data_IF_704686174265
#
_entry.id   IF_704686174265
#
_cell.length_a   1.000
_cell.length_b   1.000
_cell.length_c   1.000
_cell.angle_alpha   90.00
_cell.angle_beta   90.00
_cell.angle_gamma   90.00
#
_symmetry.space_group_name_H-M   'P 1'
#
loop_
_entity.id
_entity.type
_entity.pdbx_description
1 polymer ?
#
# COMPACT_ATOMS: atom_id res chain seq x y z
N UNK A 1 15.30 -23.88 31.07
CA UNK A 1 14.40 -24.88 31.31
C UNK A 1 13.34 -24.80 30.55
N UNK A 2 13.12 -26.08 29.75
CA UNK A 2 12.31 -26.46 28.66
C UNK A 2 10.64 -26.16 29.27
N UNK A 3 9.99 -25.20 29.32
CA UNK A 3 8.44 -25.70 29.02
C UNK A 3 7.70 -26.57 28.06
N UNK A 4 7.63 -27.73 29.17
CA UNK A 4 6.68 -29.09 28.66
C UNK A 4 5.85 -28.30 27.56
N UNK A 5 6.19 -29.21 26.31
CA UNK A 5 5.03 -28.77 24.76
C UNK A 5 3.54 -28.75 25.60
N UNK A 6 3.13 -29.62 26.91
CA UNK A 6 1.49 -29.48 26.85
C UNK A 6 1.34 -28.31 27.56
N UNK A 7 2.30 -27.50 28.55
CA UNK A 7 2.01 -26.40 29.22
C UNK A 7 1.76 -25.24 28.46
N UNK A 8 2.24 -25.52 27.09
CA UNK A 8 2.28 -23.97 25.78
C UNK A 8 1.15 -24.38 24.93
N UNK A 9 1.29 -25.72 25.28
CA UNK A 9 -0.83 -26.07 24.20
C UNK A 9 -1.63 -25.51 25.46
N UNK A 10 -1.80 -26.38 26.61
CA UNK A 10 -2.79 -25.97 27.31
C UNK A 10 -3.19 -24.44 28.22
N UNK A 11 -1.56 -23.32 27.39
CA UNK A 11 -2.01 -22.06 27.54
C UNK A 11 -2.75 -21.74 25.62
N UNK A 12 -2.57 -21.73 24.98
CA UNK A 12 -2.74 -21.78 23.56
C UNK A 12 -4.46 -21.89 23.45
N UNK A 13 -4.80 -23.30 24.16
CA UNK A 13 -6.27 -23.51 24.27
C UNK A 13 -7.11 -22.95 25.32
N UNK A 14 -6.43 -22.68 26.19
CA UNK A 14 -7.19 -22.15 27.30
C UNK A 14 -7.29 -20.45 27.31
N UNK A 15 -7.04 -19.83 26.15
CA UNK A 15 -6.89 -18.54 25.79
C UNK A 15 -7.77 -18.53 23.79
N UNK A 16 -7.51 -19.67 23.04
CA UNK A 16 -8.73 -19.57 22.15
C UNK A 16 -10.00 -19.97 23.04
N UNK A 17 -10.17 -20.40 23.89
CA UNK A 17 -11.46 -20.51 24.72
C UNK A 17 -11.99 -19.19 25.12
N UNK A 18 -10.86 -18.22 25.89
CA UNK A 18 -11.29 -17.02 26.03
C UNK A 18 -11.83 -15.70 25.41
N UNK A 19 -10.87 -16.11 24.23
CA UNK A 19 -11.34 -15.42 22.87
C UNK A 19 -12.74 -15.81 22.30
N UNK A 20 -12.85 -16.90 21.76
CA UNK A 20 -13.96 -17.15 21.08
C UNK A 20 -15.17 -17.56 22.36
N UNK A 21 -14.82 -17.29 23.96
CA UNK A 21 -16.15 -16.89 24.77
C UNK A 21 -16.73 -15.87 25.20
N UNK A 22 -15.59 -14.52 24.33
CA UNK A 22 -15.93 -13.47 24.67
C UNK A 22 -16.76 -13.14 22.93
N UNK A 23 -17.16 -13.67 22.17
CA UNK A 23 -18.13 -13.49 21.06
C UNK A 23 -19.10 -13.92 21.15
N UNK A 24 -19.68 -14.46 22.22
CA UNK A 24 -21.39 -15.06 22.58
C UNK A 24 -22.37 -14.09 21.98
N UNK A 25 -22.65 -13.81 20.97
CA UNK A 25 -23.46 -13.22 20.57
C UNK A 25 -25.11 -12.77 21.56
N UNK A 26 -24.73 -11.32 21.82
CA UNK A 26 -25.84 -11.24 23.12
C UNK A 26 -27.45 -11.94 22.76
N UNK A 27 -27.95 -12.61 22.80
CA UNK A 27 -29.54 -13.28 22.32
C UNK A 27 -30.11 -12.03 22.83
N UNK A 28 -30.69 -11.15 21.78
CA UNK A 28 -31.38 -10.41 21.99
C UNK A 28 -32.30 -9.98 23.55
N UNK A 29 -31.77 -9.02 24.07
CA UNK A 29 -32.72 -8.39 25.37
C UNK A 29 -33.86 -7.08 24.46
N UNK A 30 -34.63 -7.63 25.21
CA UNK A 30 -35.61 -6.69 24.49
C UNK A 30 -35.66 -5.22 25.72
N UNK A 31 -36.46 -4.07 25.03
CA UNK A 31 -35.62 -3.15 25.03
C UNK A 31 -36.45 -2.77 26.54
N UNK A 32 -35.41 -2.15 27.49
CA UNK A 32 -35.60 -1.53 28.93
C UNK A 32 -34.97 0.32 28.94
N UNK A 33 -36.05 1.40 29.17
CA UNK A 33 -35.91 2.36 28.89
C UNK A 33 -34.67 3.13 29.88
N UNK A 34 -34.63 4.00 29.52
CA UNK A 34 -33.77 4.95 29.91
C UNK A 34 -32.29 5.60 30.92
N UNK A 35 -31.32 5.52 30.93
CA UNK A 35 -30.08 6.10 32.13
C UNK A 35 -29.19 7.06 30.83
N UNK A 36 -29.35 8.33 30.68
CA UNK A 36 -28.44 9.27 29.72
C UNK A 36 -27.70 9.52 30.66
N UNK A 37 -26.30 9.00 30.41
CA UNK A 37 -24.85 9.81 30.27
C UNK A 37 -24.30 10.51 29.31
N UNK A 38 -23.93 11.58 29.39
CA UNK A 38 -23.50 11.74 27.96
C UNK A 38 -22.15 11.62 28.44
N UNK A 39 -21.15 10.74 27.56
CA UNK A 39 -19.61 11.19 27.28
C UNK A 39 -19.84 11.66 26.10
N UNK A 40 -19.26 12.85 25.69
CA UNK A 40 -19.06 13.81 24.30
C UNK A 40 -17.72 12.84 24.24
N UNK A 41 -17.62 12.38 23.10
CA UNK A 41 -16.01 12.02 22.22
C UNK A 41 -15.94 13.39 21.35
N UNK A 42 -14.93 14.11 21.23
CA UNK A 42 -14.42 14.74 20.38
C UNK A 42 -14.39 14.52 18.94
N UNK A 43 -15.30 14.58 17.79
CA UNK A 43 -15.14 14.64 16.88
C UNK A 43 -14.36 15.76 16.33
N UNK A 44 -13.32 15.30 15.48
CA UNK A 44 -12.71 15.89 14.78
C UNK A 44 -12.48 15.54 13.41
N UNK A 45 -13.80 14.90 12.39
CA UNK A 45 -13.45 14.99 11.21
C UNK A 45 -14.38 16.04 10.58
N UNK A 46 -13.62 16.87 10.00
CA UNK A 46 -14.22 17.93 8.85
C UNK A 46 -14.70 17.48 8.03
N UNK A 47 -15.94 17.18 7.86
CA UNK A 47 -17.14 17.10 6.94
C UNK A 47 -17.03 17.98 5.79
N UNK A 48 -16.68 17.40 4.67
CA UNK A 48 -16.19 17.63 2.93
C UNK A 48 -18.33 18.24 2.72
N UNK A 49 -18.24 20.19 2.88
CA UNK A 49 -19.53 20.00 2.23
C UNK A 49 -19.75 19.96 0.75
N UNK A 50 -20.00 19.43 0.32
CA UNK A 50 -20.57 19.48 -0.68
C UNK A 50 -21.33 20.41 -1.61
N UNK A 51 -20.57 21.52 -1.95
CA UNK A 51 -21.61 22.32 -2.54
C UNK A 51 -23.07 22.09 -3.39
N UNK A 52 -23.95 22.29 -3.49
CA UNK A 52 -25.46 21.76 -4.40
C UNK A 52 -24.88 22.65 -6.03
N UNK A 53 -24.87 21.91 -6.68
CA UNK A 53 -24.86 21.82 -8.11
C UNK A 53 -26.31 22.49 -8.61
N UNK A 54 -25.89 23.93 -9.44
CA UNK A 54 -26.69 24.51 -9.91
C UNK A 54 -26.46 24.06 -11.65
N UNK A 55 -27.62 24.08 -12.11
CA UNK A 55 -28.04 23.51 -13.81
C UNK A 55 -27.54 24.44 -14.69
N UNK A 56 -26.21 23.91 -15.67
CA UNK A 56 -26.50 24.90 -16.66
C UNK A 56 -26.90 24.83 -17.67
N UNK A 57 -27.05 26.64 -18.06
CA UNK A 57 -28.52 26.95 -19.01
C UNK A 57 -28.35 26.64 -20.26
N UNK A 58 -28.98 26.26 -21.25
CA UNK A 58 -29.17 26.17 -22.56
C UNK A 58 -28.59 27.41 -23.23
N UNK A 59 -27.70 27.28 -23.98
CA UNK A 59 -27.45 27.58 -24.56
C UNK A 59 -27.67 27.46 -26.58
N UNK A 60 -28.70 28.34 -27.07
CA UNK A 60 -29.35 28.09 -28.24
C UNK A 60 -27.97 28.11 -29.41
N UNK A 61 -27.36 27.17 -30.29
CA UNK A 61 -26.92 27.39 -31.34
C UNK A 61 -27.37 28.31 -32.52
N UNK A 62 -26.97 29.59 -32.85
CA UNK A 62 -27.66 30.73 -33.58
C UNK A 62 -27.00 30.20 -34.76
N UNK A 63 -27.34 29.13 -36.14
CA UNK A 63 -27.33 29.02 -37.21
C UNK A 63 -27.01 30.52 -37.93
N UNK A 64 -25.64 30.40 -38.64
CA UNK A 64 -24.92 31.74 -39.39
C UNK A 64 -24.93 31.08 -40.70
N UNK A 65 -25.76 30.82 -41.84
CA UNK A 65 -25.91 31.04 -42.95
C UNK A 65 -25.04 32.11 -43.54
N UNK A 66 -23.51 31.71 -44.22
CA UNK A 66 -23.04 32.22 -44.93
C UNK A 66 -23.10 32.17 -46.99
N UNK A 67 -23.39 33.30 -47.11
CA UNK A 67 -23.83 33.02 -48.31
C UNK A 67 -22.55 32.47 -49.10
N UNK A 68 -22.89 31.46 -50.59
CA UNK A 68 -21.88 31.77 -51.27
C UNK A 68 -21.75 32.82 -52.78
N UNK A 69 -21.09 33.47 -53.17
CA UNK A 69 -21.03 34.56 -53.94
C UNK A 69 -19.61 33.90 -55.11
N UNK A 70 -19.79 33.66 -56.20
CA UNK A 70 -19.15 33.73 -57.10
C UNK A 70 -18.70 34.92 -57.78
N UNK A 71 -18.10 34.87 -58.80
CA UNK A 71 -16.66 34.51 -59.23
C UNK A 71 -15.36 35.94 -59.60
N UNK A 72 -14.36 35.81 -59.59
CA UNK A 72 -13.56 36.20 -60.79
C UNK A 72 -11.94 35.48 -61.66
N UNK A 73 -12.30 35.41 -62.57
CA UNK A 73 -11.32 34.81 -63.41
C UNK A 73 -10.20 35.74 -63.97
N UNK A 74 -8.90 34.86 -64.05
CA UNK A 74 -8.00 35.62 -64.72
C UNK A 74 -7.03 36.86 -63.68
N UNK A 75 -5.54 35.95 -63.30
CA UNK A 75 -4.38 36.82 -64.16
C UNK A 75 -3.54 35.56 -63.64
N UNK A 76 -3.14 34.77 -64.51
CA UNK A 76 -1.37 33.86 -65.06
C UNK A 76 -0.68 34.56 -64.30
N UNK A 77 -0.38 34.38 -63.09
CA UNK A 77 1.43 35.10 -62.65
C UNK A 77 2.41 33.74 -62.55
N UNK A 78 3.15 34.36 -62.90
CA UNK A 78 4.33 33.16 -63.05
C UNK A 78 4.68 32.23 -61.73
N UNK A 79 5.13 31.19 -61.95
CA UNK A 79 5.55 30.41 -60.80
C UNK A 79 7.08 31.09 -60.59
N UNK A 80 6.77 31.95 -59.51
CA UNK A 80 7.44 32.24 -58.56
C UNK A 80 8.47 30.85 -58.03
N UNK A 81 9.92 30.96 -58.09
CA UNK A 81 10.70 29.60 -57.76
C UNK A 81 10.00 29.46 -56.10
N UNK A 82 9.76 28.11 -55.66
CA UNK A 82 9.21 27.76 -54.08
C UNK A 82 10.42 28.61 -53.34
N UNK A 83 10.77 29.02 -52.36
CA UNK A 83 11.55 29.06 -51.52
C UNK A 83 12.01 28.30 -50.67
N UNK A 84 13.69 27.72 -51.05
CA UNK A 84 14.30 26.72 -50.80
C UNK A 84 13.88 26.46 -48.73
N UNK A 85 13.18 27.42 -48.31
CA UNK A 85 12.78 27.16 -47.13
C UNK A 85 11.24 26.97 -46.95
N UNK A 86 10.27 27.00 -48.19
CA UNK A 86 9.54 26.35 -48.58
C UNK A 86 9.26 25.03 -48.81
N UNK A 87 10.26 24.29 -49.62
CA UNK A 87 10.62 23.17 -50.40
C UNK A 87 11.03 22.23 -48.86
N UNK A 88 11.76 23.01 -47.79
CA UNK A 88 12.28 22.24 -46.87
C UNK A 88 11.15 22.41 -45.83
N UNK A 89 10.25 23.15 -45.37
CA UNK A 89 8.88 22.87 -45.02
C UNK A 89 8.53 21.90 -45.01
N UNK A 90 7.93 21.86 -46.81
CA UNK A 90 7.12 20.31 -47.59
C UNK A 90 7.75 19.63 -47.29
N UNK A 91 9.29 19.11 -47.43
CA UNK A 91 9.63 18.20 -47.67
C UNK A 91 9.93 17.24 -46.22
N UNK A 92 9.54 18.43 -44.81
CA UNK A 92 9.46 18.24 -43.65
C UNK A 92 7.88 17.44 -43.29
N UNK A 93 7.21 18.33 -44.40
CA UNK A 93 5.77 17.76 -43.87
C UNK A 93 5.60 17.04 -44.21
N UNK A 94 5.88 16.01 -45.05
CA UNK A 94 6.06 14.87 -46.24
C UNK A 94 6.55 13.70 -45.08
N UNK A 95 7.82 13.78 -44.36
CA UNK A 95 8.75 12.93 -43.73
C UNK A 95 8.07 12.58 -42.60
N UNK A 96 6.95 13.35 -42.15
CA UNK A 96 6.42 13.25 -40.96
C UNK A 96 5.02 12.77 -40.91
N UNK A 97 4.38 12.56 -42.49
CA UNK A 97 3.02 12.18 -42.58
C UNK A 97 3.46 10.45 -42.32
N UNK A 98 4.18 9.99 -42.98
CA UNK A 98 3.69 8.50 -42.62
C UNK A 98 4.38 8.28 -41.39
N UNK A 99 5.10 8.83 -40.43
CA UNK A 99 5.27 8.08 -38.92
C UNK A 99 4.17 8.41 -38.11
N UNK A 100 3.30 9.77 -38.22
CA UNK A 100 2.19 9.98 -37.66
C UNK A 100 0.69 9.38 -38.00
N UNK A 101 0.75 8.47 -39.12
CA UNK A 101 -0.19 7.71 -40.00
C UNK A 101 -0.34 6.43 -39.43
N UNK A 102 1.18 5.99 -38.86
CA UNK A 102 1.50 4.67 -38.30
C UNK A 102 1.12 4.69 -37.14
N UNK A 103 1.44 6.24 -36.05
CA UNK A 103 1.32 6.19 -35.02
C UNK A 103 -0.06 5.83 -35.06
N UNK A 104 -1.17 6.60 -35.50
CA UNK A 104 -2.78 6.47 -35.62
C UNK A 104 -3.17 5.25 -35.91
N UNK A 105 -2.57 4.05 -36.73
CA UNK A 105 -2.98 3.14 -37.00
C UNK A 105 -2.73 2.01 -35.89
N UNK A 106 -1.59 2.15 -35.26
CA UNK A 106 -1.39 1.63 -33.87
C UNK A 106 -2.24 2.24 -32.68
N UNK A 107 -2.28 3.49 -32.66
CA UNK A 107 -3.37 4.08 -31.52
C UNK A 107 -4.71 3.10 -32.17
N UNK A 108 -5.42 3.08 -33.28
CA UNK A 108 -6.22 2.52 -33.34
C UNK A 108 -6.52 0.94 -32.97
N UNK A 109 -5.70 0.31 -33.09
CA UNK A 109 -5.73 -1.08 -33.11
C UNK A 109 -5.01 -0.96 -31.24
N UNK A 110 -4.68 -0.37 -30.64
CA UNK A 110 -4.61 -0.67 -29.37
C UNK A 110 -6.03 0.08 -28.99
N UNK A 111 -6.72 1.18 -29.56
CA UNK A 111 -7.93 1.16 -28.53
C UNK A 111 -9.26 0.25 -29.17
N UNK A 112 -9.18 -0.51 -30.02
CA UNK A 112 -10.09 -1.43 -30.61
C UNK A 112 -9.54 -2.82 -30.08
N UNK A 113 -8.79 -2.93 -29.92
CA UNK A 113 -7.76 -4.23 -28.64
C UNK A 113 -8.31 -4.07 -27.13
N UNK A 114 -8.12 -2.30 -27.14
CA UNK A 114 -8.53 -2.23 -25.49
C UNK A 114 -9.92 -2.40 -24.93
N UNK A 115 -10.76 -1.90 -26.41
CA UNK A 115 -12.31 -2.09 -26.38
C UNK A 115 -12.83 -3.57 -26.40
N UNK A 116 -12.22 -4.58 -27.56
CA UNK A 116 -12.54 -5.77 -26.93
C UNK A 116 -12.17 -6.67 -25.72
N UNK A 117 -11.01 -6.32 -24.93
CA UNK A 117 -10.79 -7.28 -23.50
C UNK A 117 -11.54 -6.14 -22.90
N UNK A 118 -12.59 -5.15 -22.96
CA UNK A 118 -13.41 -4.55 -22.39
C UNK A 118 -14.56 -5.31 -22.12
N UNK A 119 -15.30 -5.72 -23.60
CA UNK A 119 -15.76 -6.22 -24.01
C UNK A 119 -15.84 -7.95 -23.50
N UNK A 120 -14.92 -8.48 -23.59
CA UNK A 120 -14.45 -9.74 -23.42
C UNK A 120 -14.61 -9.68 -21.94
N UNK A 121 -13.69 -8.81 -21.12
CA UNK A 121 -14.31 -9.25 -19.39
C UNK A 121 -15.64 -8.51 -19.11
N UNK A 122 -16.55 -7.89 -19.59
CA UNK A 122 -17.56 -7.59 -19.57
C UNK A 122 -18.88 -8.94 -19.93
N UNK A 123 -18.31 -9.46 -20.99
CA UNK A 123 -18.84 -11.06 -21.34
C UNK A 123 -18.78 -12.36 -20.55
N UNK A 124 -17.61 -11.70 -19.83
CA UNK A 124 -17.04 -13.36 -19.18
C UNK A 124 -17.57 -12.78 -17.47
N UNK A 125 -18.05 -11.23 -17.70
CA UNK A 125 -18.74 -11.75 -16.46
C UNK A 125 -20.34 -11.22 -16.14
N UNK A 126 -20.87 -10.98 -17.00
CA UNK A 126 -22.34 -11.53 -17.70
C UNK A 126 -22.68 -12.62 -17.34
N UNK A 127 -21.73 -13.57 -18.13
CA UNK A 127 -21.99 -14.80 -18.45
C UNK A 127 -21.96 -15.30 -16.29
N UNK A 128 -20.59 -15.29 -15.84
CA UNK A 128 -20.47 -15.46 -14.57
C UNK A 128 -21.69 -14.72 -13.27
N UNK A 129 -22.53 -14.13 -13.89
CA UNK A 129 -23.58 -13.30 -13.43
C UNK A 129 -24.59 -14.51 -13.77
N UNK A 130 -25.09 -14.42 -14.74
CA UNK A 130 -26.46 -15.46 -15.60
C UNK A 130 -26.55 -17.06 -15.37
N UNK A 131 -25.13 -17.96 -15.05
CA UNK A 131 -24.59 -18.94 -14.66
C UNK A 131 -25.01 -19.22 -13.34
N UNK A 132 -25.81 -20.21 -13.27
CA UNK A 132 -25.58 -21.14 -11.80
C UNK A 132 -23.65 -22.04 -11.59
N UNK A 133 -23.53 -21.15 -10.03
CA UNK A 133 -22.50 -21.72 -10.47
C UNK A 133 -21.60 -23.28 -9.91
N UNK A 134 -21.12 -23.62 -10.91
CA UNK A 134 -20.56 -25.23 -10.59
C UNK A 134 -19.60 -25.06 -9.33
N UNK A 135 -18.89 -26.19 -9.18
CA UNK A 135 -17.75 -26.33 -7.96
C UNK A 135 -16.53 -25.47 -8.82
N UNK A 136 -16.61 -26.17 -10.21
CA UNK A 136 -15.54 -26.03 -10.87
C UNK A 136 -15.43 -24.56 -11.81
N UNK A 137 -16.60 -23.73 -11.19
CA UNK A 137 -16.95 -22.63 -11.78
C UNK A 137 -16.24 -21.64 -10.83
N UNK A 138 -16.44 -21.96 -9.50
CA UNK A 138 -16.31 -20.70 -8.50
C UNK A 138 -14.86 -20.39 -8.31
N UNK A 139 -13.97 -21.20 -8.65
CA UNK A 139 -12.28 -20.75 -8.37
C UNK A 139 -12.04 -19.74 -9.97
N UNK A 140 -13.20 -19.93 -11.38
CA UNK A 140 -12.91 -18.98 -12.01
C UNK A 140 -13.79 -17.61 -11.34
N UNK A 141 -15.31 -17.37 -11.10
CA UNK A 141 -15.71 -16.40 -10.90
C UNK A 141 -14.76 -15.80 -9.56
N UNK A 142 -14.10 -16.37 -8.35
CA UNK A 142 -13.24 -15.63 -7.31
C UNK A 142 -12.30 -15.17 -7.49
N UNK A 143 -11.42 -15.60 -8.71
CA UNK A 143 -10.66 -14.83 -9.53
C UNK A 143 -10.77 -13.81 -10.57
N UNK A 144 -12.14 -13.45 -10.82
CA UNK A 144 -12.49 -12.88 -12.01
C UNK A 144 -13.46 -11.91 -11.42
N UNK A 145 -13.97 -11.76 -9.70
CA UNK A 145 -14.34 -11.13 -8.72
C UNK A 145 -13.21 -10.34 -8.11
N UNK A 146 -11.90 -10.57 -8.32
CA UNK A 146 -10.72 -10.25 -7.47
C UNK A 146 -10.18 -9.29 -8.52
N UNK A 147 -10.05 -9.58 -9.82
CA UNK A 147 -9.58 -9.15 -10.44
C UNK A 147 -10.29 -7.78 -11.09
N UNK A 148 -12.05 -8.14 -11.21
CA UNK A 148 -12.65 -6.64 -11.15
C UNK A 148 -12.30 -5.38 -10.04
N UNK A 149 -12.28 -5.96 -8.90
CA UNK A 149 -12.25 -5.50 -7.65
C UNK A 149 -10.47 -4.30 -7.44
N UNK A 150 -9.60 -5.30 -7.85
CA UNK A 150 -8.50 -4.60 -8.36
C UNK A 150 -8.78 -3.55 -9.19
N UNK A 151 -9.44 -4.18 -10.69
CA UNK A 151 -9.30 -3.06 -10.81
C UNK A 151 -10.18 -1.44 -10.68
N UNK A 152 -11.08 -1.26 -9.83
CA UNK A 152 -11.80 -0.88 -9.45
C UNK A 152 -10.97 -0.02 -8.50
N UNK A 153 -10.65 -0.52 -7.65
CA UNK A 153 -9.66 0.56 -6.93
C UNK A 153 -8.34 0.83 -7.24
N UNK A 154 -7.41 0.30 -8.22
CA UNK A 154 -6.63 0.69 -8.70
C UNK A 154 -6.27 2.13 -9.66
N UNK A 155 -7.17 1.24 -10.63
CA UNK A 155 -7.52 1.72 -12.44
C UNK A 155 -8.93 2.90 -11.84
N UNK A 156 -9.77 2.84 -11.54
CA UNK A 156 -11.07 3.60 -10.67
C UNK A 156 -10.69 4.33 -9.91
N UNK A 157 -10.39 4.22 -8.53
CA UNK A 157 -10.89 4.79 -7.60
C UNK A 157 -11.83 4.69 -7.04
N UNK A 158 -13.00 3.85 -7.58
CA UNK A 158 -13.87 3.19 -7.45
C UNK A 158 -14.49 2.45 -6.08
N UNK A 159 -13.95 2.79 -4.49
CA UNK A 159 -13.64 2.15 -3.41
C UNK A 159 -15.18 1.18 -3.23
N UNK A 160 -16.14 1.56 -3.13
CA UNK A 160 -17.54 0.93 -3.34
C UNK A 160 -17.98 0.11 -4.00
N UNK A 161 -17.61 -0.33 -5.41
CA UNK A 161 -17.34 -0.82 -6.23
C UNK A 161 -16.32 -1.83 -5.95
N UNK A 162 -15.29 -2.03 -5.73
CA UNK A 162 -14.24 -2.56 -5.16
C UNK A 162 -14.74 -3.69 -3.97
N UNK A 163 -15.18 -2.87 -3.30
CA UNK A 163 -15.76 -3.30 -1.81
C UNK A 163 -17.37 -4.40 -2.55
N UNK A 164 -17.69 -3.52 -3.17
CA UNK A 164 -19.44 -4.73 -3.78
C UNK A 164 -18.63 -6.29 -4.35
N UNK A 165 -17.37 -6.05 -5.08
CA UNK A 165 -17.20 -7.48 -5.97
C UNK A 165 -16.71 -8.38 -5.10
N UNK A 166 -15.91 -8.19 -3.64
CA UNK A 166 -14.96 -8.47 -2.87
C UNK A 166 -16.10 -8.97 -1.74
N UNK A 167 -17.24 -8.69 -1.31
CA UNK A 167 -18.09 -9.39 -0.55
C UNK A 167 -19.02 -10.13 -1.61
N UNK A 168 -19.03 -9.97 -2.61
CA UNK A 168 -19.56 -11.01 -3.59
C UNK A 168 -19.01 -12.11 -3.76
N UNK A 169 -17.67 -12.07 -3.66
CA UNK A 169 -16.80 -13.24 -4.29
C UNK A 169 -16.48 -13.98 -2.87
N UNK A 170 -16.43 -13.45 -1.65
CA UNK A 170 -16.62 -14.46 -0.22
C UNK A 170 -17.88 -14.81 0.26
N UNK A 171 -19.14 -14.41 -0.50
CA UNK A 171 -20.44 -15.07 -0.56
C UNK A 171 -20.32 -16.44 -1.16
N UNK A 172 -19.89 -16.26 -2.23
CA UNK A 172 -19.66 -17.44 -3.28
C UNK A 172 -18.36 -18.58 -2.64
N UNK A 173 -17.56 -18.15 -1.96
CA UNK A 173 -16.39 -19.15 -1.21
C UNK A 173 -17.09 -19.44 0.01
N UNK A 174 -18.41 -18.74 0.64
CA UNK A 174 -18.81 -19.15 2.42
C UNK A 174 -19.92 -20.56 1.64
N UNK A 175 -20.55 -20.01 0.35
CA UNK A 175 -21.31 -21.20 0.31
C UNK A 175 -20.89 -22.38 -0.67
N UNK A 176 -19.76 -22.65 -0.71
CA UNK A 176 -19.47 -23.73 -1.66
C UNK A 176 -18.48 -24.57 -0.40
N UNK A 177 -17.68 -24.02 0.63
CA UNK A 177 -17.08 -24.82 0.78
C UNK A 177 -16.74 -24.81 2.47
N UNK A 178 -17.03 -26.00 3.00
CA UNK A 178 -16.73 -26.12 4.79
C UNK A 178 -15.15 -26.01 4.62
N UNK A 179 -14.51 -25.95 3.94
CA UNK A 179 -12.99 -25.92 3.99
C UNK A 179 -12.50 -24.61 2.95
N UNK A 180 -13.25 -23.22 2.38
CA UNK A 180 -12.72 -22.41 1.93
C UNK A 180 -12.28 -21.30 2.08
N UNK A 181 -11.88 -21.27 3.87
CA UNK A 181 -11.12 -20.60 4.31
C UNK A 181 -9.30 -20.68 4.28
N UNK A 182 -9.20 -21.94 3.89
CA UNK A 182 -7.70 -21.87 3.73
C UNK A 182 -6.67 -21.76 2.57
N UNK A 183 -8.35 -21.43 1.25
CA UNK A 183 -8.01 -20.93 -0.09
C UNK A 183 -6.88 -19.41 0.43
N UNK A 184 -5.39 -19.36 -0.48
CA UNK A 184 -4.76 -18.50 -0.67
C UNK A 184 -5.84 -17.13 -1.41
N UNK A 185 -6.42 -17.72 -2.38
CA UNK A 185 -7.23 -17.02 -2.98
C UNK A 185 -8.58 -16.02 -2.21
N UNK A 186 -8.70 -16.64 -0.62
CA UNK A 186 -9.92 -16.07 0.02
C UNK A 186 -9.31 -15.36 1.38
N UNK A 187 -8.24 -15.81 1.68
CA UNK A 187 -7.10 -15.02 2.57
C UNK A 187 -6.53 -13.51 1.78
N UNK A 188 -6.42 -13.78 0.53
CA UNK A 188 -6.51 -12.34 -0.46
C UNK A 188 -7.65 -11.30 -0.37
N UNK A 189 -8.40 -12.07 -0.47
CA UNK A 189 -10.07 -11.79 -1.13
C UNK A 189 -10.26 -10.97 0.83
N UNK A 190 -9.70 -11.28 1.63
CA UNK A 190 -10.32 -10.88 2.83
C UNK A 190 -9.68 -9.31 3.30
N UNK A 191 -8.46 -9.87 3.04
CA UNK A 191 -7.11 -8.56 3.27
C UNK A 191 -7.57 -7.74 2.09
N UNK A 192 -7.80 -8.01 1.06
CA UNK A 192 -7.85 -6.83 -0.19
C UNK A 192 -9.39 -6.20 0.46
N UNK A 193 -10.16 -6.93 1.47
CA UNK A 193 -11.62 -5.97 1.74
C UNK A 193 -11.35 -5.25 2.84
N UNK A 194 -10.86 -5.55 3.71
CA UNK A 194 -10.37 -4.42 4.46
C UNK A 194 -9.14 -3.66 4.44
N UNK A 195 -8.22 -3.93 3.00
CA UNK A 195 -7.68 -2.93 2.86
C UNK A 195 -8.51 -1.72 1.63
N UNK A 196 -9.71 -1.94 1.22
CA UNK A 196 -10.21 -1.26 0.87
C UNK A 196 -11.23 -0.17 1.81
N UNK A 197 -11.39 -1.02 2.91
CA UNK A 197 -12.33 -0.24 3.76
C UNK A 197 -11.85 0.34 4.49
N UNK A 198 -10.05 0.07 4.50
CA UNK A 198 -9.44 0.87 5.56
C UNK A 198 -9.27 2.51 3.97
N UNK A 199 -9.07 2.21 3.29
CA UNK A 199 -8.87 3.26 2.30
C UNK A 199 -10.06 4.08 2.22
N UNK A 200 -11.63 3.46 2.62
CA UNK A 200 -12.61 4.64 2.92
C UNK A 200 -12.29 5.02 4.09
N UNK A 201 -11.64 5.09 4.76
CA UNK A 201 -11.62 5.48 6.39
C UNK A 201 -12.83 4.60 7.31
N UNK A 202 -13.03 3.49 6.69
CA UNK A 202 -13.66 2.64 7.52
C UNK A 202 -12.42 1.52 8.76
N UNK A 203 -12.26 2.29 9.49
CA UNK A 203 -11.38 1.68 10.02
C UNK A 203 -11.89 0.90 11.08
N UNK A 204 -13.40 0.37 11.68
CA UNK A 204 -14.18 -0.63 12.37
C UNK A 204 -13.99 -1.63 11.14
N UNK A 205 -14.79 -1.24 10.26
CA UNK A 205 -15.56 -2.32 9.34
C UNK A 205 -14.39 -3.37 8.41
N UNK A 206 -12.85 -2.43 8.63
CA UNK A 206 -11.72 -2.96 8.03
C UNK A 206 -10.96 -3.86 9.26
N UNK A 207 -10.95 -3.49 10.61
CA UNK A 207 -10.68 -4.41 12.12
C UNK A 207 -11.59 -5.88 11.69
N UNK A 208 -13.21 -5.66 12.01
CA UNK A 208 -13.84 -6.24 11.91
C UNK A 208 -13.90 -7.60 10.90
N UNK A 209 -13.28 -7.46 9.97
CA UNK A 209 -13.21 -8.38 8.30
C UNK A 209 -11.98 -9.08 8.92
N UNK A 210 -10.91 -8.57 9.61
CA UNK A 210 -9.78 -9.21 9.39
C UNK A 210 -9.55 -10.15 10.87
N UNK A 211 -10.35 -9.61 12.10
CA UNK A 211 -10.63 -10.12 13.41
C UNK A 211 -11.33 -11.38 12.99
N UNK A 212 -12.37 -11.67 11.69
CA UNK A 212 -12.94 -13.00 11.99
C UNK A 212 -12.26 -14.23 10.83
N UNK A 213 -10.94 -13.70 10.43
CA UNK A 213 -10.45 -14.00 9.24
C UNK A 213 -9.32 -14.67 10.32
N UNK A 214 -8.51 -13.87 11.16
CA UNK A 214 -7.47 -14.18 12.35
C UNK A 214 -8.24 -14.87 13.52
N UNK A 215 -9.42 -15.06 13.70
CA UNK A 215 -10.52 -16.10 14.98
C UNK A 215 -10.06 -17.30 14.09
N UNK A 216 -10.82 -17.21 12.88
CA UNK A 216 -10.71 -19.07 12.24
C UNK A 216 -9.37 -19.33 11.68
N UNK A 217 -8.27 -18.58 11.40
CA UNK A 217 -7.00 -18.85 11.05
C UNK A 217 -6.24 -19.51 12.61
N UNK A 218 -6.35 -19.28 13.43
CA UNK A 218 -5.88 -19.26 14.74
C UNK A 218 -6.59 -20.29 15.68
N UNK A 219 -7.98 -20.31 15.24
CA UNK A 219 -8.97 -21.92 15.70
C UNK A 219 -7.89 -23.21 14.81
N UNK A 220 -7.82 -22.86 13.41
CA UNK A 220 -7.89 -23.89 12.86
C UNK A 220 -5.61 -24.19 13.35
N UNK A 221 -4.94 -23.30 13.19
CA UNK A 221 -3.59 -23.45 13.56
C UNK A 221 -3.21 -23.94 14.80
N UNK A 222 -4.45 -23.97 15.83
CA UNK A 222 -4.55 -24.22 17.30
C UNK A 222 -4.82 -26.02 17.14
N UNK A 223 -5.96 -25.94 16.40
CA UNK A 223 -6.19 -27.37 16.18
C UNK A 223 -5.35 -28.49 15.71
N UNK A 224 -4.93 -27.87 14.45
CA UNK A 224 -3.37 -28.65 13.88
C UNK A 224 -2.27 -29.25 14.38
N UNK A 225 -1.97 -27.80 15.74
CA UNK A 225 -0.50 -27.96 16.61
C UNK A 225 -1.26 -28.91 17.31
N UNK A 226 -2.34 -28.97 17.71
CA UNK A 226 -2.64 -30.28 19.50
C UNK A 226 -2.61 -31.39 18.63
N UNK A 227 -3.06 -31.73 17.04
CA UNK A 227 -2.75 -32.71 16.56
C UNK A 227 -1.57 -33.27 16.31
N UNK A 228 -0.41 -32.73 16.51
CA UNK A 228 1.50 -32.83 16.80
C UNK A 228 1.71 -33.56 18.00
N UNK A 229 2.30 -34.60 17.67
CA UNK A 229 2.63 -35.52 18.72
C UNK A 229 4.37 -35.14 19.18
N UNK A 230 4.99 -33.91 18.57
CA UNK A 230 5.98 -33.56 18.58
C UNK A 230 6.10 -31.98 17.76
N UNK A 231 6.95 -31.00 18.52
CA UNK A 231 7.11 -29.73 17.57
C UNK A 231 8.39 -29.60 17.27
N UNK A 232 9.02 -30.81 17.01
CA UNK A 232 10.24 -30.69 16.58
C UNK A 232 10.39 -30.86 14.97
N UNK A 233 9.09 -31.57 14.46
CA UNK A 233 8.94 -31.66 13.38
C UNK A 233 7.84 -30.68 12.34
N UNK A 234 7.52 -29.44 12.90
CA UNK A 234 6.37 -28.55 12.43
C UNK A 234 6.55 -28.89 10.47
N UNK A 235 5.58 -29.68 10.35
CA UNK A 235 4.85 -29.83 8.71
C UNK A 235 5.10 -28.41 8.38
N UNK A 236 5.79 -28.05 6.90
CA UNK A 236 5.75 -27.00 6.17
C UNK A 236 3.99 -26.20 6.40
N UNK A 237 3.01 -27.08 6.02
CA UNK A 237 1.76 -26.56 5.62
C UNK A 237 1.45 -25.55 6.72
N UNK A 238 1.81 -26.16 7.97
CA UNK A 238 1.65 -25.52 9.84
C UNK A 238 2.23 -24.32 9.74
N UNK A 239 3.60 -24.47 9.55
CA UNK A 239 4.53 -24.01 9.47
C UNK A 239 4.03 -22.04 9.04
N UNK A 240 3.97 -22.57 7.54
CA UNK A 240 3.12 -21.61 6.92
C UNK A 240 1.74 -20.93 7.41
N UNK A 241 0.89 -21.95 8.04
CA UNK A 241 -0.24 -21.25 8.86
C UNK A 241 0.02 -20.23 9.66
N UNK A 242 1.14 -20.72 10.55
CA UNK A 242 1.59 -19.80 11.76
C UNK A 242 2.11 -18.54 11.34
N UNK A 243 3.01 -18.67 10.26
CA UNK A 243 3.54 -17.72 9.73
C UNK A 243 2.51 -16.52 9.34
N UNK A 244 1.13 -16.67 8.40
CA UNK A 244 -0.01 -16.02 8.59
C UNK A 244 -0.85 -15.21 9.73
N UNK A 245 -1.38 -16.48 10.55
CA UNK A 245 -1.47 -15.98 11.51
C UNK A 245 -0.83 -15.13 12.54
N UNK A 246 0.29 -14.80 12.38
CA UNK A 246 1.09 -13.36 13.06
C UNK A 246 0.84 -12.52 11.89
N UNK A 247 1.41 -13.06 11.11
CA UNK A 247 1.29 -11.34 10.16
C UNK A 247 0.12 -10.99 10.34
N UNK A 248 -1.10 -11.75 10.38
CA UNK A 248 -2.70 -10.70 10.58
C UNK A 248 -2.58 -9.99 11.76
N UNK A 249 -2.64 -10.99 13.04
CA UNK A 249 -1.86 -10.47 14.33
C UNK A 249 -1.64 -9.28 14.63
N UNK A 250 -0.23 -8.93 13.62
CA UNK A 250 0.50 -7.78 13.86
C UNK A 250 -0.33 -6.64 13.24
N UNK A 251 -0.80 -6.71 11.93
CA UNK A 251 -1.32 -6.10 11.35
C UNK A 251 -3.01 -5.55 12.06
N UNK A 252 -3.42 -6.60 12.76
CA UNK A 252 -4.58 -5.91 13.42
C UNK A 252 -4.14 -5.48 14.86
N UNK A 253 -3.26 -5.45 15.49
CA UNK A 253 -2.46 -4.86 16.38
C UNK A 253 -2.44 -3.41 15.81
N UNK A 254 -1.96 -2.74 14.68
CA UNK A 254 -1.67 -2.04 14.10
C UNK A 254 -3.11 -0.70 14.00
N UNK A 255 -4.34 -1.79 13.85
CA UNK A 255 -5.56 -1.35 13.50
C UNK A 255 -5.77 -0.99 14.72
N UNK A 256 -5.88 -1.52 15.86
CA UNK A 256 -6.46 -1.22 16.98
C UNK A 256 -5.68 -0.50 18.14
N UNK A 257 -4.73 0.07 17.45
CA UNK A 257 -3.71 1.38 17.63
C UNK A 257 -4.60 2.03 17.27
N UNK A 258 -4.45 2.43 15.88
CA UNK A 258 -4.82 3.57 14.53
C UNK A 258 -6.15 3.91 15.24
N UNK A 259 -7.17 2.87 16.11
CA UNK A 259 -8.80 2.68 16.42
C UNK A 259 -8.89 3.52 17.95
N UNK A 260 -7.69 3.30 18.58
CA UNK A 260 -7.50 3.88 20.05
C UNK A 260 -7.79 2.48 20.90
N UNK A 261 -8.04 1.48 20.28
CA UNK A 261 -8.28 0.36 21.23
C UNK A 261 -7.05 -0.17 22.11
N UNK A 262 -6.13 0.43 22.56
CA UNK A 262 -4.77 0.34 23.07
C UNK A 262 -4.93 -1.69 23.77
N UNK A 263 -5.79 -1.36 24.56
CA UNK A 263 -5.58 -3.03 25.52
C UNK A 263 -6.02 -3.96 24.22
N UNK A 264 -6.95 -3.62 23.53
CA UNK A 264 -7.15 -5.56 22.46
C UNK A 264 -5.84 -5.30 21.96
N UNK A 265 -5.30 -4.23 21.15
CA UNK A 265 -3.57 -4.18 20.84
C UNK A 265 -2.74 -5.07 21.56
N UNK A 266 -2.75 -5.05 22.89
CA UNK A 266 -1.57 -5.29 24.08
C UNK A 266 -1.88 -6.93 23.98
N UNK A 267 -3.57 -6.97 24.27
CA UNK A 267 -3.69 -8.41 24.30
C UNK A 267 -3.37 -9.07 23.51
N UNK A 268 -3.60 -8.60 21.75
CA UNK A 268 -3.03 -9.69 20.85
C UNK A 268 -1.46 -10.19 21.02
N UNK A 269 -0.98 -8.53 20.77
CA UNK A 269 0.41 -8.35 21.12
C UNK A 269 1.26 -9.59 21.75
N UNK A 270 0.44 -9.76 22.77
CA UNK A 270 1.20 -10.68 24.02
C UNK A 270 0.78 -12.13 23.48
N UNK A 271 -0.45 -12.16 22.90
CA UNK A 271 -0.37 -13.60 22.13
C UNK A 271 0.24 -14.08 21.06
N UNK A 272 0.65 -13.17 20.37
CA UNK A 272 1.42 -13.38 19.27
C UNK A 272 2.92 -14.73 19.13
N UNK A 273 3.62 -14.23 20.74
CA UNK A 273 4.30 -15.19 20.86
C UNK A 273 4.56 -16.79 20.85
N UNK A 274 2.91 -17.28 21.02
CA UNK A 274 2.35 -18.08 21.07
C UNK A 274 2.33 -18.97 19.85
N UNK A 275 2.20 -18.13 18.83
CA UNK A 275 2.13 -18.57 17.69
C UNK A 275 2.88 -18.74 16.64
N UNK A 276 4.23 -18.49 17.30
CA UNK A 276 5.73 -18.75 16.46
C UNK A 276 5.89 -20.20 17.02
N UNK A 277 6.20 -20.72 16.09
CA UNK A 277 6.68 -22.61 16.27
C UNK A 277 8.15 -22.54 16.22
N UNK A 278 9.20 -23.38 16.75
CA UNK A 278 10.50 -23.35 16.93
C UNK A 278 10.70 -23.94 15.29
N UNK A 279 11.90 -22.99 15.34
CA UNK A 279 12.50 -23.44 13.40
C UNK A 279 11.49 -22.08 12.72
N UNK A 280 10.77 -21.25 13.33
CA UNK A 280 10.15 -20.38 12.00
C UNK A 280 10.93 -19.35 11.61
N UNK A 281 10.64 -18.77 10.72
CA UNK A 281 11.66 -17.80 10.08
C UNK A 281 11.57 -16.57 10.77
N UNK A 282 12.60 -16.10 11.63
CA UNK A 282 13.17 -15.38 12.66
C UNK A 282 12.56 -13.66 12.50
N UNK A 283 12.37 -13.21 11.33
CA UNK A 283 11.30 -12.18 10.93
C UNK A 283 10.17 -12.36 11.42
N UNK A 284 9.64 -13.28 11.76
CA UNK A 284 8.55 -13.31 12.56
C UNK A 284 8.67 -12.93 13.81
N UNK A 285 9.20 -13.39 14.66
CA UNK A 285 9.85 -12.49 15.86
C UNK A 285 10.29 -11.28 15.93
N UNK A 286 10.81 -10.83 14.93
CA UNK A 286 10.98 -9.48 14.51
C UNK A 286 9.34 -8.95 14.36
N UNK A 287 8.65 -9.21 13.76
CA UNK A 287 7.03 -8.30 13.52
C UNK A 287 6.49 -8.52 14.73
N UNK A 288 6.74 -9.34 16.11
CA UNK A 288 5.97 -9.66 17.43
C UNK A 288 6.87 -8.72 17.90
N UNK A 289 7.83 -8.53 18.30
CA UNK A 289 9.00 -7.16 18.71
C UNK A 289 8.25 -5.75 18.08
N UNK A 290 7.96 -5.50 17.12
CA UNK A 290 7.43 -4.61 16.70
C UNK A 290 6.02 -4.02 17.00
N UNK A 291 5.12 -5.41 16.82
CA UNK A 291 3.96 -5.15 17.57
C UNK A 291 3.64 -4.42 18.89
N UNK A 292 5.12 -5.47 19.56
CA UNK A 292 4.72 -4.76 20.86
C UNK A 292 5.08 -3.81 21.66
N UNK A 293 6.80 -3.26 20.84
CA UNK A 293 7.20 -1.71 20.76
C UNK A 293 5.98 -0.83 20.45
N UNK A 294 5.05 -0.76 19.54
CA UNK A 294 3.84 -0.46 19.60
C UNK A 294 3.06 0.14 20.26
N UNK A 295 2.63 -0.94 20.88
CA UNK A 295 1.48 -1.23 22.10
C UNK A 295 2.26 0.19 23.11
N UNK A 296 3.93 -0.37 23.13
CA UNK A 296 4.06 0.29 24.60
C UNK A 296 4.41 1.51 24.16
N UNK A 297 4.45 1.92 22.96
CA UNK A 297 4.62 3.42 22.82
C UNK A 297 3.27 4.14 22.72
N UNK A 298 2.41 3.45 21.97
CA UNK A 298 0.79 3.47 22.21
C UNK A 298 0.25 4.44 24.21
N UNK A 299 1.14 2.97 24.75
CA UNK A 299 0.60 3.26 26.23
C UNK A 299 1.40 4.45 27.22
N UNK A 300 2.44 5.25 26.35
CA UNK A 300 3.29 6.37 26.82
C UNK A 300 4.51 5.71 27.45
N UNK A 301 4.67 4.34 27.54
CA UNK A 301 6.46 3.01 27.88
C UNK A 301 7.10 3.36 26.95
N UNK A 302 8.04 4.66 26.67
CA UNK A 302 8.20 4.39 25.47
C UNK A 302 10.13 3.83 25.99
N UNK A 303 10.20 3.35 27.22
CA UNK A 303 11.53 2.53 27.25
C UNK A 303 11.56 1.16 27.24
N UNK A 304 9.88 0.90 27.13
CA UNK A 304 9.92 -0.74 26.84
C UNK A 304 9.70 -0.27 25.33
N UNK A 305 9.21 0.34 24.62
CA UNK A 305 9.12 1.03 23.45
C UNK A 305 10.33 0.70 22.32
N UNK A 306 11.39 1.66 23.07
CA UNK A 306 12.98 1.37 22.88
C UNK A 306 13.23 0.26 22.70
N UNK A 307 13.35 -0.65 23.47
CA UNK A 307 13.64 -1.58 24.13
C UNK A 307 13.66 -2.82 23.35
N UNK A 308 12.18 -2.77 22.94
CA UNK A 308 11.67 -3.96 21.72
C UNK A 308 12.10 -3.54 20.34
N UNK A 309 12.03 -2.09 20.07
CA UNK A 309 12.71 -1.81 18.82
C UNK A 309 14.14 -2.14 18.72
N UNK A 310 14.75 -2.14 19.97
CA UNK A 310 16.12 -2.69 19.52
C UNK A 310 16.66 -3.71 19.22
N UNK A 311 15.71 -4.55 19.94
CA UNK A 311 15.68 -6.41 19.81
C UNK A 311 15.39 -6.41 17.87
N UNK A 312 14.59 -5.75 17.62
CA UNK A 312 14.21 -6.29 16.09
C UNK A 312 15.55 -5.61 15.63
N UNK A 313 16.18 -4.50 15.98
CA UNK A 313 17.65 -4.03 15.05
C UNK A 313 18.60 -5.14 15.48
N UNK A 314 18.75 -5.41 16.27
CA UNK A 314 19.78 -6.60 16.87
C UNK A 314 19.50 -8.24 16.51
N UNK A 315 18.41 -8.44 15.88
CA UNK A 315 17.48 -9.64 15.49
C UNK A 315 18.75 -9.31 14.01
N UNK A 316 18.11 -8.02 13.17
CA UNK A 316 18.33 -8.12 11.71
C UNK A 316 20.14 -8.11 11.65
N UNK A 317 20.52 -7.28 12.61
CA UNK A 317 22.24 -7.98 12.66
C UNK A 317 22.70 -9.11 12.48
N UNK A 318 21.96 -9.83 13.37
CA UNK A 318 22.10 -11.55 13.43
C UNK A 318 21.66 -12.17 12.35
N UNK A 319 20.88 -12.07 11.58
CA UNK A 319 20.24 -12.59 10.85
C UNK A 319 21.51 -11.78 9.06
N UNK A 320 22.10 -10.74 8.89
CA UNK A 320 22.78 -10.51 7.98
C UNK A 320 24.15 -11.03 8.52
N UNK A 321 24.38 -10.92 9.84
CA UNK A 321 25.83 -12.03 10.08
C UNK A 321 25.99 -13.74 9.63
N UNK A 322 24.93 -14.11 9.66
CA UNK A 322 24.23 -15.63 9.39
C UNK A 322 24.10 -16.11 8.37
N UNK A 323 23.55 -15.09 7.58
CA UNK A 323 23.51 -15.03 5.75
C UNK A 323 24.67 -15.38 5.01
N UNK A 324 25.26 -15.99 5.06
CA UNK A 324 25.92 -16.81 3.82
C UNK A 324 26.20 -16.63 2.36
N UNK A 325 24.52 -15.71 2.06
CA UNK A 325 24.12 -15.42 0.68
C UNK A 325 23.43 -14.13 0.55
N UNK A 326 23.75 -13.14 1.07
CA UNK A 326 22.78 -12.19 1.19
C UNK A 326 21.80 -11.52 -0.79
N UNK A 327 21.77 -12.78 -1.63
CA UNK A 327 20.76 -13.39 -2.71
C UNK A 327 19.52 -13.99 -2.44
N UNK A 328 19.52 -14.26 -1.04
CA UNK A 328 18.53 -15.87 -0.97
C UNK A 328 17.26 -14.66 0.14
N UNK A 329 17.34 -13.38 0.08
CA UNK A 329 16.05 -12.30 -0.13
C UNK A 329 14.92 -12.84 -0.62
N UNK A 330 14.20 -13.64 -0.15
CA UNK A 330 12.62 -14.31 -1.08
C UNK A 330 12.13 -13.48 -1.74
N UNK A 331 12.10 -13.77 -3.14
CA UNK A 331 11.14 -12.54 -4.22
C UNK A 331 10.02 -12.76 -3.62
N UNK A 332 9.32 -11.10 -3.93
CA UNK A 332 8.46 -10.82 -3.63
C UNK A 332 7.70 -11.09 -4.93
N UNK A 333 6.18 -11.56 -4.48
CA UNK A 333 5.43 -12.07 -5.50
C UNK A 333 4.33 -12.44 -5.14
N UNK A 334 3.64 -10.87 -5.62
CA UNK A 334 2.07 -11.14 -6.22
C UNK A 334 0.95 -11.13 -5.23
N UNK A 335 -0.24 -10.26 -5.08
CA UNK A 335 -1.68 -10.05 -5.24
C UNK A 335 -2.09 -10.26 -3.81
N UNK A 336 -2.35 -8.93 -2.84
CA UNK A 336 -2.80 -9.47 -1.97
C UNK A 336 -2.69 -9.83 -0.74
N UNK A 337 -2.20 -10.36 -0.45
CA UNK A 337 -1.60 -11.17 1.33
C UNK A 337 -0.51 -10.27 1.85
N UNK A 338 -0.52 -10.62 3.24
CA UNK A 338 0.64 -10.02 4.03
C UNK A 338 1.52 -10.85 3.96
N UNK A 339 2.04 -9.87 3.12
CA UNK A 339 4.32 -10.77 2.86
C UNK A 339 4.69 -10.33 4.23
N UNK A 340 5.52 -10.66 4.29
CA UNK A 340 6.61 -10.51 5.37
C UNK A 340 7.42 -9.14 4.77
N UNK A 341 7.75 -7.76 5.29
CA UNK A 341 8.44 -6.99 4.96
C UNK A 341 9.95 -7.57 4.36
N UNK A 342 10.55 -6.82 3.69
CA UNK A 342 11.55 -7.45 3.35
C UNK A 342 12.84 -6.93 4.36
N UNK A 343 13.72 -7.78 4.60
CA UNK A 343 14.70 -7.72 5.74
C UNK A 343 15.08 -6.26 6.04
N UNK A 344 15.61 -5.22 5.07
CA UNK A 344 16.13 -4.18 4.69
C UNK A 344 15.01 -3.24 5.11
N UNK A 345 13.99 -3.09 4.75
CA UNK A 345 12.72 -2.27 5.30
C UNK A 345 12.42 -2.63 6.65
N UNK A 346 12.44 -4.01 6.99
CA UNK A 346 12.08 -3.98 8.47
C UNK A 346 13.26 -3.61 9.53
N UNK A 347 14.15 -4.07 9.24
CA UNK A 347 15.27 -2.91 9.92
C UNK A 347 15.77 -1.51 10.18
N UNK A 348 15.29 -0.87 8.68
CA UNK A 348 14.36 0.46 8.52
C UNK A 348 13.42 1.36 9.55
N UNK A 349 12.53 0.45 9.49
CA UNK A 349 11.33 0.69 10.33
C UNK A 349 11.61 0.64 11.71
N UNK A 350 12.83 -0.07 12.11
CA UNK A 350 13.05 -0.67 13.33
C UNK A 350 14.23 0.51 13.74
N UNK A 351 14.95 1.12 13.14
CA UNK A 351 15.97 1.80 13.54
C UNK A 351 14.71 3.90 13.54
N UNK A 352 14.14 3.69 12.49
CA UNK A 352 13.11 4.75 12.82
C UNK A 352 11.70 4.92 14.18
N UNK A 353 11.83 3.85 14.79
CA UNK A 353 11.05 3.54 15.60
C UNK A 353 11.77 3.79 17.10
N UNK A 354 12.83 3.14 17.00
CA UNK A 354 14.13 3.73 18.01
C UNK A 354 14.32 4.78 18.68
N UNK A 355 14.59 5.86 17.10
CA UNK A 355 14.76 7.04 17.04
C UNK A 355 13.88 7.90 17.57
N UNK A 356 12.22 7.32 17.10
CA UNK A 356 11.20 7.97 17.86
C UNK A 356 10.75 7.59 19.25
N UNK A 357 11.69 6.69 19.83
CA UNK A 357 11.42 6.13 21.17
C UNK A 357 12.12 6.84 21.71
N UNK A 358 13.76 6.97 21.31
CA UNK A 358 14.80 7.42 21.69
C UNK A 358 14.08 9.29 21.65
N UNK A 359 13.76 9.72 21.40
CA UNK A 359 13.28 11.24 21.29
C UNK A 359 12.19 11.36 21.85
N UNK A 360 11.72 10.49 22.11
CA UNK A 360 10.17 10.36 23.43
C UNK A 360 10.78 10.49 24.71
N UNK A 361 11.80 9.75 24.90
CA UNK A 361 12.32 9.29 26.33
C UNK A 361 12.91 10.24 27.18
N UNK A 362 13.71 10.52 25.96
CA UNK A 362 15.24 11.64 26.52
C UNK A 362 15.14 12.88 26.16
N UNK A 363 14.38 13.31 25.37
CA UNK A 363 14.01 14.83 24.36
C UNK A 363 15.51 14.91 23.84
N UNK A 364 16.11 14.03 23.61
CA UNK A 364 17.44 14.41 23.06
C UNK A 364 17.56 14.09 21.37
N UNK A 365 17.30 16.04 21.06
CA UNK A 365 17.16 15.78 19.28
C UNK A 365 18.30 14.83 18.58
N UNK A 366 19.64 14.91 19.08
CA UNK A 366 20.54 14.60 19.04
C UNK A 366 20.66 13.35 18.00
N UNK A 367 20.81 12.47 19.44
CA UNK A 367 20.56 11.18 19.82
C UNK A 367 19.56 10.36 18.88
N UNK A 368 18.10 11.15 18.97
CA UNK A 368 17.00 10.78 17.54
C UNK A 368 17.69 10.92 16.68
N UNK A 369 18.26 11.91 16.19
CA UNK A 369 18.49 12.55 14.68
C UNK A 369 19.76 11.39 14.40
N UNK A 370 20.76 10.74 15.20
CA UNK A 370 21.55 9.39 14.56
C UNK A 370 20.90 7.96 14.19
N UNK A 371 19.82 7.74 14.93
CA UNK A 371 19.00 6.94 15.14
C UNK A 371 17.93 6.57 13.51
N UNK A 372 17.67 8.25 13.56
CA UNK A 372 17.08 8.66 11.56
C UNK A 372 18.28 8.47 11.04
N UNK A 373 19.44 8.85 10.54
CA UNK A 373 20.20 8.95 9.59
C UNK A 373 20.33 7.11 9.04
N UNK A 374 20.74 6.07 10.61
CA UNK A 374 20.58 4.83 10.34
C UNK A 374 19.34 4.36 9.68
N UNK A 375 18.30 4.56 9.60
CA UNK A 375 16.90 4.05 8.91
C UNK A 375 16.80 4.24 7.73
N UNK A 376 17.18 6.02 7.48
CA UNK A 376 17.71 6.40 6.11
C UNK A 376 18.33 5.55 5.47
N UNK A 377 20.05 5.61 5.83
CA UNK A 377 21.13 4.69 5.79
C UNK A 377 20.14 3.37 4.95
N UNK A 378 19.47 2.87 5.82
CA UNK A 378 19.00 1.17 5.53
C UNK A 378 18.17 1.29 4.33
N UNK A 379 17.01 2.27 4.34
CA UNK A 379 16.02 2.36 3.34
C UNK A 379 16.47 3.08 1.74
N UNK A 380 17.75 3.66 1.92
CA UNK A 380 18.37 3.98 0.58
C UNK A 380 18.71 2.49 -0.07
N UNK A 381 18.49 3.40 -1.21
CA UNK A 381 18.74 2.08 -2.36
C UNK A 381 20.38 2.09 -2.47
N UNK A 382 20.55 0.90 -2.77
CA UNK A 382 22.18 0.48 -2.63
C UNK A 382 22.82 1.35 -3.81
N UNK A 383 23.67 1.93 -3.34
CA UNK A 383 24.53 2.44 -4.91
C UNK A 383 24.91 1.02 -5.72
N UNK A 384 24.38 1.53 -6.90
CA UNK A 384 24.31 0.75 -8.44
C UNK A 384 26.41 0.91 -8.45
N UNK A 385 27.08 0.69 -7.22
CA UNK A 385 28.52 0.02 -7.80
C UNK A 385 28.50 -0.89 -8.95
N UNK A 386 29.61 -0.47 -9.91
CA UNK A 386 28.87 -0.80 -11.08
C UNK A 386 29.42 -2.19 -11.40
N UNK A 387 28.57 -3.31 -11.97
CA UNK A 387 29.01 -4.30 -12.39
C UNK A 387 27.32 -4.88 -12.91
N UNK A 388 27.33 -5.89 -13.92
CA UNK A 388 26.40 -6.51 -14.52
C UNK A 388 25.70 -7.57 -13.96
N UNK A 389 25.56 -7.55 -12.48
CA UNK A 389 24.45 -8.12 -11.76
C UNK A 389 23.58 -7.49 -11.21
N UNK A 390 22.15 -6.77 -12.61
CA UNK A 390 22.21 -6.08 -11.96
C UNK A 390 20.52 -6.78 -12.01
N UNK A 391 19.90 -7.69 -11.61
CA UNK A 391 18.80 -8.01 -11.65
C UNK A 391 17.70 -8.83 -10.38
N UNK A 392 18.42 -8.36 -8.90
CA UNK A 392 17.99 -8.60 -7.77
C UNK A 392 18.76 -7.98 -6.86
N UNK A 393 18.54 -6.76 -6.98
CA UNK A 393 19.24 -5.67 -5.94
C UNK A 393 17.75 -5.31 -5.28
N UNK A 394 17.76 -5.52 -3.85
CA UNK A 394 16.85 -5.68 -2.80
C UNK A 394 16.18 -3.86 -3.29
N UNK A 395 15.15 -3.74 -3.70
CA UNK A 395 14.27 -2.08 -3.86
C UNK A 395 14.80 -1.27 -2.91
N UNK A 396 14.98 -0.09 -2.50
CA UNK A 396 14.85 1.11 -1.92
C UNK A 396 13.36 1.06 -0.89
N UNK A 397 13.05 0.83 0.24
CA UNK A 397 11.77 1.54 1.27
C UNK A 397 11.58 2.54 0.89
N UNK A 398 11.19 2.78 -0.36
CA UNK A 398 10.90 4.49 -0.71
C UNK A 398 9.70 5.04 0.25
N UNK A 399 8.89 4.14 0.96
CA UNK A 399 7.93 4.56 1.76
C UNK A 399 8.55 4.61 3.24
N UNK A 400 9.55 3.90 3.73
CA UNK A 400 10.04 4.29 4.77
C UNK A 400 10.80 5.48 5.46
N UNK A 401 11.15 5.51 3.61
CA UNK A 401 12.30 6.84 3.55
C UNK A 401 11.53 8.41 3.72
N UNK A 402 10.24 8.01 3.21
CA UNK A 402 9.17 8.95 2.89
C UNK A 402 8.83 9.35 4.55
N UNK A 403 8.75 8.77 5.51
CA UNK A 403 8.25 8.52 6.75
C UNK A 403 8.89 9.18 7.87
N UNK A 404 10.29 8.60 7.39
CA UNK A 404 12.00 8.65 8.15
C UNK A 404 11.92 10.63 8.05
N UNK A 405 12.05 10.73 6.38
CA UNK A 405 12.45 12.26 6.02
C UNK A 405 11.11 13.06 6.78
N UNK A 406 10.00 12.87 6.71
CA UNK A 406 8.98 13.60 7.28
C UNK A 406 8.85 13.70 8.79
N UNK A 407 9.35 12.79 9.32
CA UNK A 407 9.57 13.12 10.78
C UNK A 407 10.87 13.36 11.42
N UNK A 408 12.02 13.53 10.37
CA UNK A 408 13.18 14.43 10.68
C UNK A 408 12.76 15.82 10.71
N UNK A 409 12.12 16.16 9.74
CA UNK A 409 11.54 17.41 9.28
C UNK A 409 11.24 18.25 9.77
N UNK A 410 10.08 17.41 10.54
CA UNK A 410 9.18 17.97 11.75
C UNK A 410 9.88 18.23 12.83
N UNK A 411 10.94 17.46 13.42
CA UNK A 411 11.38 17.44 14.58
C UNK A 411 12.49 18.81 14.44
N UNK A 412 13.21 18.95 13.58
CA UNK A 412 13.96 20.01 13.59
C UNK A 412 13.65 21.31 13.01
N UNK A 413 12.14 21.05 12.61
CA UNK A 413 11.20 22.89 12.57
C UNK A 413 10.97 23.16 14.28
N UNK A 414 10.62 21.85 15.04
CA UNK A 414 10.04 22.39 16.37
C UNK A 414 11.21 22.66 17.15
N UNK A 415 12.74 22.24 17.19
CA UNK A 415 13.72 22.18 17.37
C UNK A 415 14.12 24.07 17.13
N UNK A 416 13.70 24.74 16.38
CA UNK A 416 14.17 26.13 14.86
C UNK A 416 15.36 25.87 14.50
N UNK A 417 15.60 24.72 13.92
CA UNK A 417 16.12 24.61 12.63
C UNK A 417 15.44 24.47 11.39
N UNK A 418 14.89 25.39 11.30
CA UNK A 418 14.20 26.24 9.79
C UNK A 418 14.77 25.44 8.29
N UNK A 419 16.31 25.95 8.69
CA UNK A 419 16.97 25.89 7.23
C UNK A 419 16.75 24.14 7.11
N UNK A 420 17.07 23.45 7.58
CA UNK A 420 17.13 21.93 7.65
C UNK A 420 16.18 21.15 7.30
N UNK A 421 15.32 21.50 8.34
CA UNK A 421 13.69 21.01 8.36
C UNK A 421 12.95 21.89 6.83
N UNK A 422 13.31 22.37 6.13
CA UNK A 422 12.81 22.66 4.95
C UNK A 422 13.24 21.36 3.93
N UNK A 423 14.94 21.62 4.18
CA UNK A 423 15.65 20.81 3.07
C UNK A 423 14.94 19.34 3.04
N UNK A 424 14.94 18.98 4.33
CA UNK A 424 14.36 17.56 5.03
C UNK A 424 13.13 17.36 4.27
N UNK A 425 12.38 18.01 4.56
CA UNK A 425 10.89 18.06 4.54
C UNK A 425 11.19 18.23 2.70
N UNK A 426 11.23 18.77 2.21
CA UNK A 426 11.15 18.71 0.89
C UNK A 426 11.61 17.51 -0.20
N UNK A 427 12.73 16.78 0.53
CA UNK A 427 13.09 15.81 -0.10
C UNK A 427 12.06 14.78 0.31
N UNK A 428 11.37 14.51 1.61
CA UNK A 428 10.56 13.45 1.77
C UNK A 428 9.16 13.60 1.35
N UNK A 429 8.68 15.10 0.76
CA UNK A 429 8.00 15.63 -0.08
C UNK A 429 7.97 14.67 -1.11
N UNK A 430 8.65 14.93 -1.76
CA UNK A 430 9.26 14.65 -3.64
C UNK A 430 9.04 12.35 -3.35
N UNK A 431 9.92 12.09 -2.10
CA UNK A 431 9.45 10.78 -2.01
C UNK A 431 8.42 10.43 -1.52
N UNK A 432 7.63 10.90 -1.16
CA UNK A 432 5.74 10.62 -0.57
C UNK A 432 4.99 10.81 -2.04
N UNK A 433 5.50 12.13 -2.88
CA UNK A 433 4.47 12.45 -3.90
C UNK A 433 4.69 11.22 -4.97
N UNK A 434 6.08 11.01 -5.06
CA UNK A 434 6.20 9.69 -6.11
C UNK A 434 6.61 8.08 -5.90
N UNK A 435 5.76 7.84 -4.34
CA UNK A 435 5.02 6.54 -4.64
C UNK A 435 3.99 6.75 -3.64
N UNK A 436 3.11 8.17 -4.13
CA UNK A 436 1.62 7.96 -3.52
C UNK A 436 1.21 8.49 -2.21
N UNK A 437 2.04 8.46 -1.29
CA UNK A 437 1.96 8.63 0.47
C UNK A 437 1.23 9.28 1.30
N UNK A 438 0.04 9.61 1.21
CA UNK A 438 -0.44 10.54 1.02
C UNK A 438 -0.62 11.32 2.68
N UNK A 439 -0.23 10.27 3.33
CA UNK A 439 0.18 10.87 5.41
C UNK A 439 1.40 11.41 4.94
N UNK A 440 2.51 10.65 4.41
CA UNK A 440 3.88 11.56 4.09
C UNK A 440 3.86 13.05 3.54
N UNK A 441 3.06 12.88 2.57
CA UNK A 441 2.85 14.00 1.73
C UNK A 441 2.60 15.05 2.65
N UNK A 442 0.77 15.10 3.16
CA UNK A 442 0.03 15.94 3.90
C UNK A 442 1.21 16.07 4.74
N UNK A 443 1.47 15.70 5.30
CA UNK A 443 2.85 16.39 6.98
C UNK A 443 3.77 17.03 6.72
N UNK A 444 4.52 16.37 5.21
CA UNK A 444 5.86 17.27 4.91
C UNK A 444 4.91 18.93 4.26
N UNK A 445 3.63 18.58 3.93
CA UNK A 445 3.03 20.06 3.51
C UNK A 445 2.59 20.84 3.96
N UNK A 446 1.90 20.65 5.42
CA UNK A 446 1.32 21.28 6.54
C UNK A 446 2.57 21.87 7.24
N UNK A 447 3.81 21.21 7.39
CA UNK A 447 4.94 21.63 8.72
C UNK A 447 5.68 22.65 6.85
N UNK A 448 5.46 22.70 5.96
CA UNK A 448 6.60 23.61 4.91
C UNK A 448 5.39 24.84 4.96
N UNK A 449 4.13 24.89 4.92
CA UNK A 449 3.42 25.80 5.07
C UNK A 449 3.35 26.71 6.05
N UNK A 450 3.72 25.82 7.10
CA UNK A 450 3.82 26.41 8.59
C UNK A 450 5.16 27.14 8.62
N UNK A 451 6.27 26.61 7.92
CA UNK A 451 7.80 27.38 7.56
C UNK A 451 7.78 28.89 7.16
N UNK A 452 6.20 28.94 6.12
CA UNK A 452 6.07 29.54 5.09
C UNK A 452 6.62 29.75 3.73
N UNK A 453 7.04 28.12 3.22
CA UNK A 453 7.29 27.74 2.27
C UNK A 453 6.16 27.83 1.22
N UNK A 454 5.64 27.79 0.23
CA UNK A 454 4.70 27.74 -0.74
C UNK A 454 5.25 26.10 -1.51
N UNK A 455 4.20 25.72 -1.01
CA UNK A 455 4.15 24.31 -1.57
C UNK A 455 3.48 23.87 -3.02
N UNK A 456 3.61 23.87 -3.95
CA UNK A 456 2.48 23.16 -5.32
C UNK A 456 2.22 22.44 -4.86
N UNK A 457 0.82 22.84 -5.55
CA UNK A 457 -0.34 21.30 -5.66
C UNK A 457 0.12 20.32 -5.84
N UNK A 458 0.34 20.47 -7.57
CA UNK A 458 1.07 19.45 -7.98
C UNK A 458 2.62 19.11 -7.72
N UNK A 459 2.46 17.76 -7.80
CA UNK A 459 4.20 16.98 -8.27
C UNK A 459 4.03 17.83 -9.30
N UNK A 460 4.97 18.21 -10.29
CA UNK A 460 5.38 18.20 -11.77
C UNK A 460 5.54 16.75 -11.93
N UNK A 461 4.62 16.45 -13.02
CA UNK A 461 4.46 15.06 -13.72
C UNK A 461 6.22 14.81 -13.42
N UNK A 462 6.80 13.72 -13.09
CA UNK A 462 8.06 13.28 -13.77
C UNK A 462 8.36 14.05 -15.17
N UNK A 463 9.06 14.74 -15.28
CA UNK A 463 9.31 15.17 -16.82
C UNK A 463 9.16 13.56 -17.66
N UNK A 464 8.55 13.88 -18.71
CA UNK A 464 8.43 13.07 -19.71
C UNK A 464 9.95 13.05 -20.31
N UNK A 465 10.82 11.29 -19.83
CA UNK A 465 11.77 10.82 -19.46
C UNK A 465 12.30 11.94 -20.85
N UNK A 466 13.39 13.04 -21.03
CA UNK A 466 13.66 13.55 -22.27
C UNK A 466 14.18 12.62 -23.35
N UNK A 467 14.15 12.85 -24.23
CA UNK A 467 14.13 12.04 -24.89
C UNK A 467 15.39 11.85 -25.70
N UNK A 468 16.11 10.82 -25.40
CA UNK A 468 17.39 10.81 -25.60
C UNK A 468 18.41 11.32 -26.78
N UNK A 469 17.45 11.35 -28.18
CA UNK A 469 17.47 12.58 -28.91
C UNK A 469 17.05 13.97 -28.59
N UNK A 470 16.65 14.11 -27.58
CA UNK A 470 17.02 15.84 -27.91
C UNK A 470 17.77 16.62 -27.04
N UNK A 471 18.94 15.45 -26.16
CA UNK A 471 19.77 16.15 -25.44
C UNK A 471 21.55 15.38 -26.45
N UNK A 472 20.97 15.09 -27.46
CA UNK A 472 22.10 14.70 -28.26
C UNK A 472 22.38 16.17 -29.47
N UNK A 473 21.51 16.64 -29.73
CA UNK A 473 21.49 17.50 -30.82
C UNK A 473 22.61 18.99 -30.00
N UNK A 474 22.59 19.40 -28.95
CA UNK A 474 23.47 20.47 -28.34
C UNK A 474 24.88 19.99 -28.26
N UNK A 475 25.31 18.40 -27.65
CA UNK A 475 26.23 17.54 -28.01
C UNK A 475 26.94 17.41 -28.96
N UNK A 476 26.41 16.91 -30.58
CA UNK A 476 26.82 17.38 -31.34
C UNK A 476 26.95 18.52 -32.08
N UNK A 477 26.47 19.13 -31.65
CA UNK A 477 26.24 20.98 -32.32
C UNK A 477 27.86 21.48 -31.55
N UNK A 478 28.11 21.12 -30.44
CA UNK A 478 29.64 21.17 -29.60
C UNK A 478 30.67 20.67 -30.17
N UNK A 479 30.61 19.23 -30.80
CA UNK A 479 31.66 18.12 -31.67
C UNK A 479 32.04 18.81 -33.02
N UNK A 480 30.87 19.65 -33.32
CA UNK A 480 31.11 20.17 -34.79
C UNK A 480 31.77 21.88 -34.81
N UNK A 481 31.75 22.32 -33.38
CA UNK A 481 32.40 23.81 -34.01
C UNK A 481 33.64 23.79 -33.38
#
# INVERSE_FOLDING_TARGET
>A
MPTSTRTIMNRLAARVAAHLGRRAVPAARPASAAATRSITPARHCHALKSRPWTPLRSATSSTRTTTILPPRRALATAKSPMSDEDKRRALLREDFALPLKLLRGVALVLATLGTLLGVHTTAVHLYAELTEPTPAAFDFWTRVHLRRAWMFEVHQRQLDAAEHYLAKALRHEDETSQWALWKREYLALVTKLAHVRLLQCDAVGGTDVLETVHAELLAKFTHDVASLDDLKSVPPPLAKLGELVTLLAAKLVGLYLRTGQIDRAGDLAGDLNATILPGADPRLAATELLAQGDVAAARGDWTQARDRYDAVVQLDEQLVADSADPAARVPYLEQGIPTLLPGRCLAAIAHFHVGTAELEATKDLARALDWFDKALTRAAPAAAEGGAAQQQQPRSCDECRAATLATVGRELSRAGDEVQAVEVLTQGLEVARKIGDLDADRMCTAELERLGVEVPDEVPKPAKPLNVDEQAEPAEAAAKA
#
